data_IF_465872738295
#
_entry.id   IF_465872738295
#
_cell.length_a   1.000
_cell.length_b   1.000
_cell.length_c   1.000
_cell.angle_alpha   90.00
_cell.angle_beta   90.00
_cell.angle_gamma   90.00
#
_symmetry.space_group_name_H-M   'P 1'
#
loop_
_entity.id
_entity.type
_entity.pdbx_description
1 polymer ?
#
# COMPACT_ATOMS: atom_id res chain seq x y z
N UNK A 1 -18.82 -10.17 19.47
CA UNK A 1 -18.69 -8.44 17.94
C UNK A 1 -19.62 -7.06 18.64
N UNK A 2 -18.82 -5.82 17.66
CA UNK A 2 -19.74 -5.19 18.64
C UNK A 2 -20.66 -4.56 17.44
N UNK A 3 -21.37 -3.82 17.98
CA UNK A 3 -22.41 -3.29 16.98
C UNK A 3 -22.34 -1.86 16.92
N UNK A 4 -22.05 -1.68 15.57
CA UNK A 4 -22.35 0.27 15.29
C UNK A 4 -23.34 0.57 14.12
N UNK A 5 -23.83 1.60 14.55
CA UNK A 5 -24.66 2.03 13.39
C UNK A 5 -24.05 2.89 12.76
N UNK A 6 -24.19 2.61 10.97
CA UNK A 6 -23.64 3.45 10.04
C UNK A 6 -24.70 4.36 9.27
N UNK A 7 -24.59 5.66 9.21
CA UNK A 7 -25.20 6.46 8.24
C UNK A 7 -24.86 5.97 6.56
N UNK A 8 -25.53 5.38 5.52
CA UNK A 8 -25.05 5.41 4.75
C UNK A 8 -26.23 6.01 3.85
N UNK A 9 -25.71 6.54 2.42
CA UNK A 9 -27.00 6.71 1.38
C UNK A 9 -27.56 5.63 0.59
N UNK A 10 -28.75 5.92 0.53
CA UNK A 10 -29.85 4.49 -0.80
C UNK A 10 -29.19 4.44 -1.57
N UNK A 11 -28.11 5.13 -2.48
CA UNK A 11 -27.51 4.37 -3.40
C UNK A 11 -26.46 3.31 -2.78
N UNK A 12 -25.57 3.50 -1.72
CA UNK A 12 -24.53 2.49 -1.77
C UNK A 12 -25.68 1.40 -0.84
N UNK A 13 -26.60 1.83 0.19
CA UNK A 13 -27.41 0.81 0.51
C UNK A 13 -27.33 0.05 -0.58
N UNK A 14 -28.46 0.26 -1.71
CA UNK A 14 -28.95 -0.13 -2.55
C UNK A 14 -28.03 -1.47 -3.13
N UNK A 15 -26.41 -1.21 -3.22
CA UNK A 15 -25.28 -1.66 -4.17
C UNK A 15 -24.86 -2.85 -2.99
N UNK A 16 -24.65 -2.90 -1.78
CA UNK A 16 -24.54 -3.55 -0.57
C UNK A 16 -25.27 -4.90 -0.36
N UNK A 17 -26.89 -4.70 -1.01
CA UNK A 17 -27.63 -5.63 -0.72
C UNK A 17 -27.80 -6.19 -2.19
N UNK A 18 -27.36 -5.68 -3.31
CA UNK A 18 -27.39 -6.33 -4.64
C UNK A 18 -26.45 -7.17 -5.00
N UNK A 19 -25.25 -6.75 -4.26
CA UNK A 19 -23.81 -7.34 -3.65
C UNK A 19 -23.89 -8.98 -2.64
N UNK A 20 -24.41 -8.54 -1.79
CA UNK A 20 -24.70 -9.47 -0.77
C UNK A 20 -25.82 -10.46 -1.33
N UNK A 21 -26.98 -10.33 -2.13
CA UNK A 21 -27.48 -11.13 -3.18
C UNK A 21 -27.12 -11.94 -3.94
N UNK A 22 -25.80 -11.15 -4.58
CA UNK A 22 -24.83 -12.23 -5.53
C UNK A 22 -24.13 -13.04 -4.67
N UNK A 23 -23.38 -12.78 -3.83
CA UNK A 23 -22.40 -13.52 -3.15
C UNK A 23 -23.47 -14.46 -1.56
N UNK A 24 -24.98 -14.52 -2.39
CA UNK A 24 -25.78 -15.22 -0.60
C UNK A 24 -25.58 -14.87 0.36
N UNK A 25 -24.80 -13.88 1.05
CA UNK A 25 -24.82 -13.28 2.38
C UNK A 25 -25.34 -12.19 2.77
N UNK A 26 -25.44 -11.36 3.78
CA UNK A 26 -26.10 -10.60 4.26
C UNK A 26 -25.41 -8.99 3.92
N UNK A 27 -25.86 -7.88 3.68
CA UNK A 27 -25.35 -6.62 3.41
C UNK A 27 -23.91 -6.20 4.90
N UNK A 28 -24.18 -6.60 5.57
CA UNK A 28 -23.67 -6.63 7.09
C UNK A 28 -22.52 -7.35 7.03
N UNK A 29 -22.46 -8.31 6.33
CA UNK A 29 -21.50 -9.35 5.83
C UNK A 29 -20.22 -8.26 5.05
N UNK A 30 -20.84 -8.12 3.86
CA UNK A 30 -20.42 -7.35 2.92
C UNK A 30 -19.61 -6.35 3.32
N UNK A 31 -20.15 -5.38 4.25
CA UNK A 31 -19.82 -4.23 4.63
C UNK A 31 -18.73 -4.46 5.89
N UNK A 32 -18.39 -5.53 6.64
CA UNK A 32 -17.74 -5.80 7.34
C UNK A 32 -16.71 -6.25 6.86
N UNK A 33 -16.07 -7.01 5.60
CA UNK A 33 -15.39 -7.31 5.09
C UNK A 33 -15.04 -5.69 4.43
N UNK A 34 -15.39 -5.14 3.77
CA UNK A 34 -14.99 -3.78 3.37
C UNK A 34 -14.23 -2.58 4.24
N UNK A 35 -14.85 -2.93 5.15
CA UNK A 35 -14.53 -1.81 6.41
C UNK A 35 -13.23 -3.13 6.56
N UNK A 36 -12.54 -3.96 7.40
CA UNK A 36 -11.83 -4.79 7.23
C UNK A 36 -10.88 -4.57 6.67
N UNK A 37 -11.01 -5.18 4.85
CA UNK A 37 -10.14 -4.43 3.84
C UNK A 37 -9.49 -3.11 3.76
N UNK A 38 -10.79 -1.74 4.18
CA UNK A 38 -10.02 -0.83 4.22
C UNK A 38 -9.35 -0.20 5.25
N UNK A 39 -9.35 -0.98 6.53
CA UNK A 39 -8.87 -0.89 8.22
C UNK A 39 -7.06 -1.63 7.63
N UNK A 40 -7.39 -2.48 7.28
CA UNK A 40 -5.59 -3.21 6.93
C UNK A 40 -4.93 -2.65 5.84
N UNK A 41 -5.70 -2.05 4.56
CA UNK A 41 -5.07 -1.49 3.99
C UNK A 41 -4.43 0.01 4.32
N UNK A 42 -5.13 0.74 5.25
CA UNK A 42 -4.74 2.00 5.73
C UNK A 42 -3.27 1.49 6.46
N UNK A 43 -3.57 0.33 7.54
CA UNK A 43 -2.49 0.14 8.81
C UNK A 43 -1.35 -0.16 7.63
N UNK A 44 -1.12 -1.22 6.72
CA UNK A 44 -0.17 -1.21 5.64
C UNK A 44 0.78 -0.02 5.48
N UNK A 45 -0.05 0.41 5.03
CA UNK A 45 0.58 2.19 4.23
C UNK A 45 0.59 2.60 5.10
N UNK A 46 0.30 3.18 6.85
CA UNK A 46 1.09 3.82 7.69
C UNK A 46 2.38 3.16 7.98
N UNK A 47 1.81 1.97 8.30
CA UNK A 47 3.37 1.40 8.50
C UNK A 47 4.35 1.34 7.20
N UNK A 48 3.94 1.19 6.26
CA UNK A 48 5.32 1.51 5.22
C UNK A 48 5.38 2.88 5.10
N UNK A 49 4.92 4.09 5.40
CA UNK A 49 5.48 5.31 5.51
C UNK A 49 6.41 5.46 6.46
N UNK A 50 6.20 4.85 7.80
CA UNK A 50 6.91 4.49 9.27
C UNK A 50 8.25 4.22 8.71
N UNK A 51 8.16 2.88 8.39
CA UNK A 51 9.15 2.12 7.25
C UNK A 51 10.35 3.16 6.69
N UNK A 52 9.31 3.81 5.59
CA UNK A 52 10.14 4.53 4.67
C UNK A 52 10.96 5.51 5.52
N UNK A 53 10.34 6.69 6.60
CA UNK A 53 11.14 7.32 6.80
C UNK A 53 12.28 7.10 7.99
N UNK A 54 11.94 5.80 8.86
CA UNK A 54 13.43 5.38 9.25
C UNK A 54 14.53 4.67 8.80
N UNK A 55 13.92 4.49 7.24
CA UNK A 55 15.15 4.07 6.17
C UNK A 55 15.41 5.77 5.81
N UNK A 56 14.98 6.50 5.58
CA UNK A 56 15.74 7.83 5.13
C UNK A 56 16.34 8.41 6.53
N UNK A 57 15.98 8.22 7.35
CA UNK A 57 16.80 8.87 8.85
C UNK A 57 18.15 8.17 8.89
N UNK A 58 18.28 7.07 7.86
CA UNK A 58 20.26 6.62 8.25
C UNK A 58 20.55 7.55 7.42
N UNK A 59 20.20 7.88 6.52
CA UNK A 59 21.21 8.30 5.56
C UNK A 59 21.85 7.85 4.43
N UNK A 60 21.16 6.67 4.44
CA UNK A 60 21.60 5.47 3.06
C UNK A 60 21.09 5.64 2.39
N UNK A 61 21.47 6.13 1.06
CA UNK A 61 20.79 6.06 -0.34
C UNK A 61 21.31 5.18 -1.56
N UNK A 62 20.48 5.22 -2.32
CA UNK A 62 21.00 5.35 -3.99
C UNK A 62 20.76 6.43 -4.61
N UNK A 63 21.86 6.51 -5.30
CA UNK A 63 22.02 7.81 -6.01
C UNK A 63 21.07 7.92 -7.47
N UNK A 64 20.62 9.34 -7.92
CA UNK A 64 19.92 9.31 -9.20
C UNK A 64 20.76 8.87 -10.10
N UNK A 65 21.69 8.81 -10.37
CA UNK A 65 22.55 8.35 -11.22
C UNK A 65 22.79 6.56 -11.46
N UNK A 66 22.90 6.19 -10.39
CA UNK A 66 23.11 4.83 -9.84
C UNK A 66 21.42 4.02 -10.60
N UNK A 67 20.65 4.66 -10.01
CA UNK A 67 19.22 4.12 -10.44
C UNK A 67 18.76 3.99 -11.93
N UNK A 68 19.20 5.30 -12.43
CA UNK A 68 18.68 5.96 -14.22
C UNK A 68 20.01 4.95 -14.84
N UNK A 69 20.93 4.49 -14.94
CA UNK A 69 21.54 3.32 -15.26
C UNK A 69 21.16 2.51 -15.01
N UNK A 70 20.52 1.67 -13.79
CA UNK A 70 19.71 0.55 -13.66
C UNK A 70 18.40 0.46 -14.41
N UNK A 71 17.78 1.05 -14.34
CA UNK A 71 16.68 1.80 -14.83
C UNK A 71 16.45 1.52 -16.68
N UNK A 72 17.51 2.47 -17.42
CA UNK A 72 17.88 2.33 -18.52
C UNK A 72 18.57 0.73 -19.00
N UNK A 73 18.66 0.30 -18.28
CA UNK A 73 19.75 -1.23 -18.66
C UNK A 73 18.57 -2.05 -18.75
N UNK A 74 17.56 -2.04 -18.20
CA UNK A 74 16.05 -3.02 -18.24
C UNK A 74 15.98 -3.57 -19.71
N UNK A 75 15.74 -4.41 -20.20
CA UNK A 75 15.38 -5.49 -21.55
C UNK A 75 16.31 -5.24 -22.56
N UNK A 76 17.32 -4.91 -22.25
CA UNK A 76 18.59 -5.19 -23.19
C UNK A 76 20.09 -6.09 -22.80
N UNK A 77 20.66 -6.35 -24.16
CA UNK A 77 21.19 -7.66 -23.48
C UNK A 77 22.18 -7.20 -22.07
N UNK A 78 22.87 -6.36 -21.92
CA UNK A 78 23.57 -5.35 -20.69
C UNK A 78 22.89 -5.20 -19.42
N UNK A 79 21.76 -5.86 -19.07
CA UNK A 79 20.79 -5.63 -17.93
C UNK A 79 21.26 -5.56 -16.71
N UNK A 80 21.34 -4.65 -16.02
CA UNK A 80 22.20 -4.26 -15.05
C UNK A 80 21.42 -5.30 -13.66
N UNK A 81 22.39 -5.49 -12.56
CA UNK A 81 21.75 -5.73 -11.08
C UNK A 81 21.43 -4.15 -10.27
N UNK A 82 19.84 -4.38 -9.82
CA UNK A 82 19.27 -3.43 -8.79
C UNK A 82 20.67 -2.74 -8.01
N UNK A 83 20.66 -1.24 -7.74
CA UNK A 83 21.94 -0.76 -7.74
C UNK A 83 22.29 -0.90 -6.07
N UNK A 84 23.46 -0.92 -5.48
CA UNK A 84 23.15 -0.68 -4.06
C UNK A 84 23.25 0.81 -3.41
N UNK A 85 23.28 1.30 -2.19
CA UNK A 85 23.30 2.50 -1.59
C UNK A 85 24.89 2.62 -1.71
N UNK A 86 24.69 3.98 -2.21
CA UNK A 86 26.09 4.62 -2.66
C UNK A 86 26.12 6.30 -1.80
N UNK A 87 25.29 6.27 -1.20
CA UNK A 87 25.12 7.83 -0.29
C UNK A 87 24.75 7.13 1.14
N UNK A 88 26.00 7.82 1.51
CA UNK A 88 25.98 7.17 3.29
C UNK A 88 26.61 8.76 3.91
N UNK A 89 26.13 8.75 5.21
CA UNK A 89 26.18 9.82 6.41
C UNK A 89 28.15 9.85 6.47
N UNK A 90 28.53 10.45 6.19
CA UNK A 90 29.98 10.97 6.32
C UNK A 90 30.19 10.70 8.07
N UNK A 91 31.18 10.33 8.26
CA UNK A 91 31.50 9.53 9.65
C UNK A 91 32.19 11.07 9.92
N UNK A 92 31.73 11.92 10.98
CA UNK A 92 32.03 13.30 11.89
C UNK A 92 33.12 12.76 13.04
#
# INVERSE_FOLDING_TARGET
>A
MGKTSILIDDGMKADLEREAARAGVSSSVIAEQAIGALLEARAAKRQAIEAAIADADRGVFVSREAMDRWVMSWGTDDELEPPKPDIVPSRG
#
